data_IF_967199227438
#
_entry.id   IF_967199227438
#
_cell.length_a   1.000
_cell.length_b   1.000
_cell.length_c   1.000
_cell.angle_alpha   90.00
_cell.angle_beta   90.00
_cell.angle_gamma   90.00
#
_symmetry.space_group_name_H-M   'P 1'
#
loop_
_entity.id
_entity.type
_entity.pdbx_description
1 polymer ?
#
# COMPACT_ATOMS: atom_id res chain seq x y z
N UNK A 1 8.69 -2.00 -12.91
CA UNK A 1 8.01 -2.65 -11.71
C UNK A 1 6.94 -1.45 -11.42
N UNK A 2 5.95 -1.60 -10.48
CA UNK A 2 5.34 -1.50 -9.65
C UNK A 2 5.05 -1.21 -8.22
N UNK A 3 5.44 -0.13 -7.55
CA UNK A 3 5.07 -0.81 -5.74
C UNK A 3 3.65 -0.22 -5.81
N UNK A 4 2.93 -0.72 -4.71
CA UNK A 4 1.52 -0.60 -4.27
C UNK A 4 1.88 -0.23 -2.67
N UNK A 5 1.70 0.87 -2.46
CA UNK A 5 1.97 1.50 -1.04
C UNK A 5 0.32 1.77 -0.36
N UNK A 6 0.04 0.76 0.45
CA UNK A 6 -1.49 1.07 1.05
C UNK A 6 -2.44 1.50 0.35
N UNK A 7 -2.61 0.80 -0.53
CA UNK A 7 -3.88 0.60 -1.79
C UNK A 7 -4.38 -0.46 -2.24
N UNK A 8 -5.54 -0.63 -2.60
CA UNK A 8 -5.99 -1.99 -2.89
C UNK A 8 -7.44 -1.92 -4.34
N UNK A 9 -5.82 -2.09 -5.07
CA UNK A 9 -6.29 -1.92 -6.59
C UNK A 9 -7.78 -2.52 -6.74
N UNK A 10 -7.63 -4.02 -7.24
CA UNK A 10 -8.25 -4.98 -7.36
C UNK A 10 -10.00 -4.52 -6.48
N UNK A 11 -9.74 -4.34 -4.81
CA UNK A 11 -11.09 -3.80 -4.41
C UNK A 11 -11.37 -2.30 -4.91
N UNK A 12 -10.44 -1.30 -4.56
CA UNK A 12 -11.23 0.27 -4.79
C UNK A 12 -11.18 0.74 -6.52
N UNK A 13 -11.07 -0.17 -7.31
CA UNK A 13 -10.73 0.52 -9.02
C UNK A 13 -11.90 -0.18 -9.44
N UNK A 14 -12.63 0.59 -10.33
CA UNK A 14 -13.78 0.16 -11.58
C UNK A 14 -13.11 -0.94 -12.57
N UNK A 15 -13.87 -2.21 -12.75
CA UNK A 15 -13.48 -3.30 -13.93
C UNK A 15 -12.28 -4.20 -13.49
N UNK A 16 -12.24 -4.95 -12.55
CA UNK A 16 -11.21 -5.49 -11.98
C UNK A 16 -10.75 -6.67 -12.79
N UNK A 17 -11.55 -7.16 -13.75
CA UNK A 17 -11.25 -8.00 -14.61
C UNK A 17 -9.46 -7.64 -15.53
N UNK A 18 -9.96 -6.20 -15.65
CA UNK A 18 -8.95 -5.17 -16.61
C UNK A 18 -7.40 -5.30 -15.85
N UNK A 19 -7.43 -4.98 -14.46
CA UNK A 19 -6.37 -4.70 -13.31
C UNK A 19 -5.85 -6.10 -13.51
N UNK A 20 -6.90 -7.29 -13.10
CA UNK A 20 -5.80 -8.37 -12.51
C UNK A 20 -5.12 -9.29 -13.84
N UNK A 21 -5.65 -8.80 -15.21
CA UNK A 21 -4.66 -8.97 -16.69
C UNK A 21 -3.46 -8.05 -16.77
N UNK A 22 -3.44 -6.74 -16.13
CA UNK A 22 -2.62 -5.65 -16.12
C UNK A 22 -1.80 -5.96 -14.91
N UNK A 23 -1.65 -6.72 -13.81
CA UNK A 23 -0.24 -6.96 -12.76
C UNK A 23 -0.28 -8.36 -13.06
N UNK A 24 -1.14 -9.27 -13.42
CA UNK A 24 -0.07 -10.50 -14.01
C UNK A 24 0.75 -10.35 -15.22
N UNK A 25 0.49 -8.93 -15.67
CA UNK A 25 1.45 -9.16 -16.78
C UNK A 25 3.06 -8.26 -16.23
N UNK A 26 2.79 -7.50 -14.64
CA UNK A 26 4.08 -6.56 -14.66
C UNK A 26 5.35 -7.77 -14.08
N UNK A 27 6.01 -7.36 -14.65
CA UNK A 27 8.08 -8.02 -14.82
C UNK A 27 8.20 -7.71 -13.69
N UNK A 28 7.83 -7.30 -12.39
CA UNK A 28 8.01 -7.00 -11.09
C UNK A 28 7.11 -5.73 -10.04
N UNK A 29 6.49 -6.27 -9.09
CA UNK A 29 5.14 -5.92 -8.49
C UNK A 29 5.74 -5.98 -6.66
N UNK A 30 5.38 -4.92 -6.33
CA UNK A 30 5.70 -4.91 -4.97
C UNK A 30 4.52 -4.70 -4.11
N UNK A 31 3.84 -5.22 -3.02
CA UNK A 31 2.97 -4.59 -2.21
C UNK A 31 3.64 -4.07 -1.00
N UNK A 32 3.08 -3.44 -0.33
CA UNK A 32 3.05 -2.98 1.16
C UNK A 32 2.05 -2.42 1.59
N UNK A 33 1.52 -3.38 2.39
CA UNK A 33 0.36 -3.32 3.06
C UNK A 33 0.45 -4.04 4.55
N UNK A 34 -0.59 -3.90 5.09
CA UNK A 34 -1.11 -3.83 6.55
C UNK A 34 -1.98 -5.08 6.49
N UNK A 35 -2.76 -5.35 5.25
CA UNK A 35 -3.70 -6.44 5.17
C UNK A 35 -2.87 -7.35 4.26
N UNK A 36 -3.35 -8.63 4.13
CA UNK A 36 -2.86 -8.92 2.86
C UNK A 36 -4.08 -8.80 1.23
N UNK A 37 -4.17 -7.79 0.78
CA UNK A 37 -5.19 -7.43 0.10
C UNK A 37 -5.19 -8.21 -1.13
N UNK A 38 -5.93 -8.52 -1.70
CA UNK A 38 -6.37 -8.98 -3.52
C UNK A 38 -5.04 -8.56 -4.59
N UNK A 39 -4.53 -7.62 -4.50
CA UNK A 39 -3.79 -7.21 -4.95
C UNK A 39 -2.06 -7.86 -5.16
N UNK A 40 -1.99 -8.39 -3.33
CA UNK A 40 -0.59 -9.18 -2.88
C UNK A 40 -0.65 -10.50 -3.79
N UNK A 41 -1.88 -11.30 -4.27
CA UNK A 41 -1.56 -11.66 -4.81
C UNK A 41 -0.94 -12.23 -6.43
N UNK A 42 -0.87 -10.82 -7.08
CA UNK A 42 0.12 -10.90 -7.93
C UNK A 42 1.60 -9.96 -7.63
N UNK A 43 1.78 -10.30 -6.04
CA UNK A 43 2.96 -9.17 -6.08
C UNK A 43 4.26 -10.11 -5.80
N UNK A 44 5.05 -9.94 -6.43
CA UNK A 44 6.17 -10.94 -6.49
C UNK A 44 7.29 -10.47 -5.36
N UNK A 45 6.79 -9.49 -4.55
CA UNK A 45 7.49 -8.96 -3.17
C UNK A 45 6.36 -8.48 -2.10
N UNK A 46 5.58 -9.50 -0.95
CA UNK A 46 4.43 -8.67 -0.39
C UNK A 46 5.79 -7.68 0.84
N UNK A 47 5.80 -6.70 1.29
CA UNK A 47 6.19 -6.22 2.78
C UNK A 47 5.09 -5.75 3.82
N UNK A 48 5.33 -6.10 5.00
CA UNK A 48 4.66 -6.05 5.77
C UNK A 48 4.61 -4.34 5.87
N UNK A 49 3.87 -3.45 5.61
CA UNK A 49 3.35 -2.08 6.36
C UNK A 49 3.49 -1.70 7.80
N UNK A 50 3.92 -0.87 8.14
CA UNK A 50 3.32 -0.18 10.07
C UNK A 50 2.42 0.46 9.74
N UNK A 51 1.90 0.08 11.08
CA UNK A 51 0.60 1.44 11.79
C UNK A 51 1.75 2.97 12.04
N UNK A 52 0.27 4.04 12.17
CA UNK A 52 1.04 5.09 12.19
C UNK A 52 1.14 5.08 13.59
N UNK A 53 1.55 4.07 14.69
CA UNK A 53 1.79 4.35 15.98
C UNK A 53 3.31 3.51 15.95
N UNK A 54 3.59 3.02 15.12
CA UNK A 54 5.13 2.16 14.43
C UNK A 54 6.38 2.90 14.34
N UNK A 55 5.56 3.74 13.58
CA UNK A 55 6.61 4.90 12.92
C UNK A 55 7.00 6.00 13.14
N UNK A 56 7.81 6.86 12.68
CA UNK A 56 7.85 8.43 12.39
C UNK A 56 7.52 8.99 11.54
N UNK A 57 6.83 10.17 11.30
CA UNK A 57 5.93 10.39 10.25
C UNK A 57 5.95 11.84 10.33
N UNK A 58 4.75 12.59 9.27
CA UNK A 58 4.22 13.84 9.78
C UNK A 58 2.84 13.49 8.94
N UNK A 59 1.90 14.52 9.13
CA UNK A 59 0.91 14.61 8.64
C UNK A 59 0.24 16.63 8.68
N UNK A 60 -0.62 16.32 7.23
CA UNK A 60 -1.24 17.65 7.28
C UNK A 60 -2.83 18.13 7.40
N UNK A 61 -3.16 19.08 7.81
CA UNK A 61 -4.45 19.16 8.15
C UNK A 61 -4.80 20.43 7.53
N UNK A 62 -5.14 20.64 6.79
CA UNK A 62 -5.26 22.30 6.24
C UNK A 62 -3.77 22.97 6.65
N UNK A 63 -3.77 23.77 6.67
CA UNK A 63 -2.79 24.73 7.07
C UNK A 63 -1.99 24.18 8.40
N UNK A 64 -2.19 22.98 8.99
CA UNK A 64 -1.53 22.15 10.27
C UNK A 64 -0.66 21.60 9.52
N UNK A 65 0.58 21.94 9.74
CA UNK A 65 1.53 20.49 10.32
C UNK A 65 1.86 19.62 11.40
N UNK A 66 1.79 18.91 11.77
CA UNK A 66 2.26 18.19 12.34
C UNK A 66 3.25 16.62 12.56
N UNK A 67 4.31 17.01 13.18
CA UNK A 67 5.47 15.89 13.28
C UNK A 67 4.45 14.31 14.41
N UNK A 68 4.74 13.67 14.35
CA UNK A 68 4.05 12.26 14.40
C UNK A 68 5.09 10.95 15.02
N UNK A 69 5.57 11.01 16.18
CA UNK A 69 6.70 10.36 16.76
C UNK A 69 6.13 8.96 16.56
N UNK A 70 7.02 7.58 16.78
CA UNK A 70 6.50 6.58 17.15
C UNK A 70 6.59 6.14 18.83
N UNK A 71 5.38 5.32 18.68
CA UNK A 71 4.68 5.36 19.90
C UNK A 71 4.83 4.11 20.76
N UNK A 72 5.29 2.48 19.61
CA UNK A 72 4.90 1.39 20.05
C UNK A 72 6.41 0.88 18.94
N UNK A 73 6.58 -0.17 19.36
CA UNK A 73 7.65 -1.29 18.58
C UNK A 73 7.34 -2.31 17.71
#
# INVERSE_FOLDING_TARGET
>A
GLIIHGASILTSWPQTPIWRKTLSKLDFLVCIVRQFTADAAYADIVLPATTMFENDSYMVYGPIFRLRERIIE
#
